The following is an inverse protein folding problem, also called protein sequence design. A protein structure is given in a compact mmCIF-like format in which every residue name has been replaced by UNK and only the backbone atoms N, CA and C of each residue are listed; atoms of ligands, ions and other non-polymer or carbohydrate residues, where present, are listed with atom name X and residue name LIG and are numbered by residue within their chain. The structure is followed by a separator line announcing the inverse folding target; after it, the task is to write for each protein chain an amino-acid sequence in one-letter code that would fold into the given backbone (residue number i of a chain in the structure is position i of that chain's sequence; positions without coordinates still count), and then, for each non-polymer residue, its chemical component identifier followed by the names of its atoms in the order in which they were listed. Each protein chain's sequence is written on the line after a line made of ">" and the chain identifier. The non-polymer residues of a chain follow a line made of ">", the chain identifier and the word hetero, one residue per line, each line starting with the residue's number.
data_IF_931732794345
#
_entry.id   IF_931732794345
#
_cell.length_a   1.000
_cell.length_b   1.000
_cell.length_c   1.000
_cell.angle_alpha   90.00
_cell.angle_beta   90.00
_cell.angle_gamma   90.00
#
_symmetry.space_group_name_H-M   'P 1'
#
loop_
_entity.id
_entity.type
_entity.pdbx_description
1 polymer ?
#
# COMPACT_ATOMS: atom_id res chain seq x y z
N UNK A 1 3.48 18.96 32.86
CA UNK A 1 4.00 17.88 31.91
C UNK A 1 4.60 18.17 31.06
N UNK A 2 5.82 17.86 31.20
CA UNK A 2 7.30 18.17 29.92
C UNK A 2 6.79 17.65 29.00
N UNK A 3 7.09 18.10 27.69
CA UNK A 3 7.27 17.64 26.41
C UNK A 3 8.82 17.36 26.27
N UNK A 4 8.87 16.39 26.04
CA UNK A 4 9.95 15.35 25.66
C UNK A 4 10.00 15.92 24.06
N UNK A 5 11.13 16.98 23.43
CA UNK A 5 11.56 16.90 22.01
C UNK A 5 12.69 15.86 21.94
N UNK A 6 12.96 15.32 21.22
CA UNK A 6 14.26 14.87 20.58
C UNK A 6 14.08 14.87 18.84
N UNK A 7 15.67 14.99 18.44
CA UNK A 7 15.62 15.07 17.06
C UNK A 7 15.91 14.20 16.67
N UNK A 8 15.10 13.68 15.55
CA UNK A 8 15.19 12.86 14.71
C UNK A 8 16.11 12.77 13.83
N UNK A 9 16.77 11.91 13.12
CA UNK A 9 18.02 12.06 11.88
C UNK A 9 17.75 12.64 11.21
N UNK A 10 16.47 12.97 10.52
CA UNK A 10 15.93 14.13 9.57
C UNK A 10 15.07 15.41 10.11
N UNK A 11 16.07 15.78 10.95
CA UNK A 11 15.80 17.34 11.36
C UNK A 11 14.52 17.63 11.95
N UNK A 12 13.33 16.35 11.85
CA UNK A 12 12.01 17.20 12.11
C UNK A 12 11.44 16.60 13.26
N UNK A 13 10.93 17.42 14.61
CA UNK A 13 10.50 17.47 16.25
C UNK A 13 9.62 16.38 16.19
N UNK A 14 10.64 15.58 16.78
CA UNK A 14 9.95 14.28 17.50
C UNK A 14 9.15 14.18 18.70
N UNK A 15 7.95 13.85 19.26
CA UNK A 15 6.93 14.06 20.65
C UNK A 15 6.86 11.99 20.61
N UNK A 16 5.89 12.68 21.90
CA UNK A 16 5.83 11.35 22.59
C UNK A 16 4.79 11.54 23.35
N UNK A 17 3.91 10.63 24.04
CA UNK A 17 3.22 10.12 25.28
C UNK A 17 2.97 9.02 25.69
N UNK A 18 2.64 8.34 27.08
CA UNK A 18 2.26 7.26 27.09
C UNK A 18 0.82 7.09 26.82
N UNK A 19 0.33 6.13 26.63
CA UNK A 19 -0.73 5.33 26.58
C UNK A 19 -0.47 3.94 27.36
N UNK A 20 -1.22 3.85 28.66
CA UNK A 20 -0.87 2.63 29.81
C UNK A 20 0.35 2.97 30.09
N UNK A 21 1.11 1.65 29.61
CA UNK A 21 2.68 1.40 30.31
C UNK A 21 3.62 1.71 28.92
N UNK A 22 2.76 2.23 27.78
CA UNK A 22 3.78 2.19 26.42
C UNK A 22 3.76 3.46 25.92
N UNK A 23 5.11 4.05 25.45
CA UNK A 23 5.43 5.07 25.10
C UNK A 23 5.33 5.30 23.49
N UNK A 24 4.56 6.06 23.12
CA UNK A 24 4.53 6.55 21.95
C UNK A 24 5.14 7.71 20.85
N UNK A 25 5.53 6.92 20.60
CA UNK A 25 6.56 8.42 19.33
C UNK A 25 5.87 8.96 18.07
N UNK A 26 5.46 9.70 18.07
CA UNK A 26 5.49 10.36 16.49
C UNK A 26 6.14 11.72 15.47
N UNK A 27 6.71 11.42 14.80
CA UNK A 27 6.61 12.65 14.01
C UNK A 27 5.46 13.92 13.52
N UNK A 28 6.38 15.21 14.18
CA UNK A 28 5.17 15.99 13.61
C UNK A 28 5.85 16.34 12.50
N UNK A 29 4.59 16.90 11.11
CA UNK A 29 4.39 17.05 9.98
C UNK A 29 3.94 18.23 9.47
N UNK A 30 5.04 19.61 8.78
CA UNK A 30 3.84 20.76 9.05
C UNK A 30 2.82 20.36 7.48
N UNK A 31 1.96 21.34 7.43
CA UNK A 31 0.84 21.24 6.14
C UNK A 31 0.30 22.46 5.84
N UNK A 32 0.78 22.79 4.67
CA UNK A 32 0.52 24.01 4.35
C UNK A 32 -0.85 24.02 3.37
N UNK A 33 -1.90 22.99 3.70
CA UNK A 33 -2.98 22.84 3.53
C UNK A 33 -4.16 23.85 4.04
N UNK A 34 -5.32 24.50 2.92
CA UNK A 34 -6.41 25.09 4.24
C UNK A 34 -6.96 24.34 5.27
N UNK A 35 -6.63 23.50 5.25
CA UNK A 35 -7.76 22.30 6.36
C UNK A 35 -6.94 22.56 8.17
N UNK A 36 -8.03 23.27 8.72
CA UNK A 36 -7.73 22.86 10.24
C UNK A 36 -7.31 21.52 10.93
N UNK A 37 -7.48 20.21 10.51
CA UNK A 37 -7.78 19.28 10.15
C UNK A 37 -6.30 18.67 11.06
N UNK A 38 -5.95 17.91 11.94
CA UNK A 38 -4.98 17.12 12.31
C UNK A 38 -4.75 15.86 11.21
N UNK A 39 -4.18 15.37 10.88
CA UNK A 39 -4.20 14.06 10.16
C UNK A 39 -3.13 13.29 10.75
N UNK A 40 -3.82 12.01 11.05
CA UNK A 40 -2.72 10.68 12.33
C UNK A 40 -2.41 9.77 10.93
N UNK A 41 -1.04 9.19 10.52
CA UNK A 41 -0.49 8.44 10.13
C UNK A 41 0.08 7.49 10.78
N UNK A 42 -0.32 5.92 11.05
CA UNK A 42 0.51 4.69 11.80
C UNK A 42 0.83 4.04 10.06
N UNK A 43 2.25 4.03 10.20
CA UNK A 43 2.67 2.93 8.88
C UNK A 43 3.33 1.40 9.35
N UNK A 44 3.53 1.02 8.07
CA UNK A 44 3.46 -0.45 8.52
C UNK A 44 5.40 -1.15 9.09
N UNK A 45 5.89 0.29 9.23
CA UNK A 45 7.25 0.26 9.94
C UNK A 45 7.18 0.74 11.32
N UNK A 46 5.96 0.72 12.07
CA UNK A 46 5.70 1.38 13.40
C UNK A 46 5.68 2.84 13.34
N UNK A 47 6.35 3.51 12.52
CA UNK A 47 6.17 5.02 12.75
C UNK A 47 4.91 5.81 12.45
N UNK A 48 4.68 6.99 13.08
CA UNK A 48 3.79 8.10 13.36
C UNK A 48 3.79 9.29 13.06
N UNK A 49 3.08 9.95 12.13
CA UNK A 49 3.02 10.87 11.74
C UNK A 49 2.12 11.54 11.52
N UNK A 50 1.97 13.13 12.28
CA UNK A 50 1.54 13.95 12.25
C UNK A 50 1.37 15.14 11.57
N UNK A 51 0.43 14.96 10.41
CA UNK A 51 0.61 16.38 9.81
C UNK A 51 -0.42 17.28 10.20
N UNK A 52 -0.32 18.12 10.86
CA UNK A 52 -0.97 18.85 11.40
C UNK A 52 -0.75 20.84 10.70
N UNK A 53 -1.57 21.93 10.72
CA UNK A 53 -1.18 23.17 10.36
C UNK A 53 -0.45 23.72 10.94
N UNK A 54 0.47 24.67 10.80
CA UNK A 54 1.84 25.59 11.10
C UNK A 54 1.01 26.35 12.01
N UNK A 55 -0.12 26.98 12.34
CA UNK A 55 -0.57 27.60 12.92
C UNK A 55 -0.98 26.63 14.57
N UNK A 56 -1.01 25.49 14.41
CA UNK A 56 -1.77 24.94 15.57
C UNK A 56 -0.47 24.60 16.55
N UNK A 57 -0.33 24.40 18.05
CA UNK A 57 0.54 24.90 19.20
C UNK A 57 1.03 22.97 19.03
N UNK A 58 2.10 22.97 19.75
CA UNK A 58 2.48 21.73 19.50
C UNK A 58 1.38 20.87 20.98
N UNK A 59 0.63 21.45 21.97
CA UNK A 59 0.02 20.78 23.22
C UNK A 59 -1.05 20.64 22.19
N UNK A 60 -1.87 21.80 21.41
CA UNK A 60 -2.68 21.13 20.68
C UNK A 60 -3.22 19.84 19.59
N UNK A 61 -1.91 19.44 18.98
CA UNK A 61 -1.17 18.87 18.28
C UNK A 61 -1.44 17.39 19.20
N UNK A 62 -0.57 17.52 20.16
CA UNK A 62 -0.72 16.44 21.12
C UNK A 62 -1.89 15.89 22.16
N UNK A 63 -3.13 16.80 22.02
CA UNK A 63 -4.47 16.54 22.76
C UNK A 63 -4.83 15.63 21.66
N UNK A 64 -5.10 16.27 20.46
CA UNK A 64 -5.74 15.53 19.33
C UNK A 64 -5.15 14.09 19.07
N UNK A 65 -3.77 13.95 18.87
CA UNK A 65 -3.43 12.79 19.57
C UNK A 65 -3.54 11.91 20.19
N UNK A 66 -3.27 11.95 21.71
CA UNK A 66 -4.14 11.59 22.61
C UNK A 66 -5.39 11.29 22.11
N UNK A 67 -6.60 12.17 22.61
CA UNK A 67 -7.73 11.84 21.83
C UNK A 67 -7.77 10.01 21.02
N UNK A 68 -6.84 10.03 20.21
CA UNK A 68 -6.86 8.94 19.15
C UNK A 68 -5.89 7.74 19.80
N UNK A 69 -5.52 7.81 20.68
CA UNK A 69 -4.55 6.61 21.52
C UNK A 69 -4.27 5.94 21.35
N UNK A 70 -6.28 5.02 21.72
CA UNK A 70 -6.31 3.73 21.13
C UNK A 70 -6.04 3.16 20.21
N UNK A 71 -6.64 4.06 18.96
CA UNK A 71 -6.91 3.45 17.84
C UNK A 71 -5.08 3.52 17.17
N UNK A 72 -3.90 4.39 17.54
CA UNK A 72 -2.83 4.27 17.12
C UNK A 72 -2.26 2.80 18.13
N UNK A 73 -2.41 2.99 19.18
CA UNK A 73 -1.77 1.73 20.22
C UNK A 73 -2.27 0.46 19.23
N UNK A 74 -4.09 0.03 18.71
CA UNK A 74 -3.86 -1.14 18.17
C UNK A 74 -3.66 -0.62 16.44
N UNK A 75 -3.07 0.37 16.50
CA UNK A 75 -2.28 0.23 14.65
C UNK A 75 -1.06 -0.33 14.76
N UNK A 76 -0.25 0.00 15.83
CA UNK A 76 1.33 0.21 16.17
C UNK A 76 0.97 -1.62 16.23
N UNK A 77 0.16 -1.93 17.62
CA UNK A 77 0.31 -3.82 17.89
C UNK A 77 0.02 -4.26 16.62
N UNK A 78 -1.02 -4.27 15.88
CA UNK A 78 -1.36 -5.02 14.88
C UNK A 78 -0.34 -4.80 13.66
N UNK A 79 0.49 -4.14 13.64
CA UNK A 79 1.57 -3.54 12.59
C UNK A 79 2.65 -4.61 13.08
N UNK A 80 3.21 -4.40 14.61
CA UNK A 80 4.02 -5.34 14.96
C UNK A 80 4.08 -6.51 15.20
N UNK A 81 2.61 -7.13 15.41
CA UNK A 81 2.67 -8.42 14.94
C UNK A 81 2.27 -8.96 13.91
N UNK A 82 2.27 -7.92 12.57
CA UNK A 82 2.47 -8.46 11.06
C UNK A 82 3.89 -8.36 11.24
N UNK A 83 4.84 -7.66 11.80
CA UNK A 83 6.61 -8.10 11.44
C UNK A 83 7.08 -9.00 11.94
N UNK A 84 6.59 -9.19 13.40
CA UNK A 84 6.38 -10.66 14.24
C UNK A 84 6.69 -11.67 13.50
N UNK A 85 5.35 -11.66 12.62
CA UNK A 85 5.07 -13.06 12.25
C UNK A 85 5.56 -13.35 10.31
N UNK A 86 5.35 -12.20 10.27
CA UNK A 86 6.31 -12.24 8.56
C UNK A 86 7.99 -12.21 8.50
N UNK A 87 8.85 -13.51 8.11
CA UNK A 87 9.78 -13.70 7.90
C UNK A 87 10.69 -12.76 6.94
N UNK A 88 11.61 -11.52 7.32
CA UNK A 88 11.90 -10.80 5.90
C UNK A 88 12.43 -12.07 5.10
N UNK A 89 11.87 -11.34 3.93
CA UNK A 89 12.15 -12.18 2.10
C UNK A 89 13.62 -12.07 2.15
N UNK A 90 14.26 -13.22 1.97
CA UNK A 90 15.55 -13.54 1.60
C UNK A 90 15.74 -13.50 0.27
N UNK A 91 14.69 -13.75 -0.77
CA UNK A 91 14.71 -13.93 -2.04
C UNK A 91 15.35 -14.94 -3.02
N UNK A 92 15.66 -16.45 -1.63
CA UNK A 92 16.09 -17.41 -2.01
C UNK A 92 15.23 -18.80 -2.79
N UNK A 93 15.79 -19.82 -3.55
CA UNK A 93 15.14 -20.64 -4.11
C UNK A 93 14.16 -21.36 -3.22
N UNK A 94 13.04 -21.55 -3.64
CA UNK A 94 12.26 -22.46 -2.56
C UNK A 94 11.14 -21.11 -2.14
N UNK A 95 11.67 -20.11 -1.91
CA UNK A 95 10.39 -19.05 -1.05
C UNK A 95 9.62 -19.07 -2.32
N UNK A 96 7.89 -18.80 -1.12
CA UNK A 96 6.94 -18.71 -1.74
C UNK A 96 6.49 -16.96 -2.13
N UNK A 97 5.94 -17.00 -3.62
CA UNK A 97 5.74 -15.82 -3.84
C UNK A 97 4.32 -16.02 -4.39
N UNK A 98 3.52 -15.08 -4.36
CA UNK A 98 1.61 -14.52 -4.99
C UNK A 98 2.08 -13.93 -6.65
N UNK A 99 1.46 -14.34 -7.34
CA UNK A 99 0.69 -13.67 -8.15
C UNK A 99 -0.39 -13.77 -9.01
N UNK A 100 -1.35 -13.20 -8.94
CA UNK A 100 -2.70 -13.31 -9.35
C UNK A 100 -3.44 -14.42 -8.40
N UNK A 101 -3.27 -14.18 -6.88
CA UNK A 101 -3.89 -15.18 -6.12
C UNK A 101 -3.44 -16.30 -6.42
N UNK A 102 -2.23 -16.97 -7.22
CA UNK A 102 -1.65 -18.06 -7.14
C UNK A 102 -0.31 -18.14 -6.35
N UNK A 103 -0.10 -19.05 -5.99
CA UNK A 103 1.64 -19.32 -5.02
C UNK A 103 2.11 -20.31 -5.85
N UNK A 104 3.39 -19.24 -6.44
CA UNK A 104 5.03 -20.20 -7.40
C UNK A 104 6.01 -20.30 -6.30
N UNK A 105 6.65 -20.84 -6.59
CA UNK A 105 7.83 -21.20 -5.60
C UNK A 105 9.01 -20.44 -6.90
N UNK A 106 9.57 -19.44 -5.87
CA UNK A 106 10.87 -18.65 -6.33
C UNK A 106 12.18 -19.85 -6.86
N UNK A 107 12.78 -19.66 -7.98
CA UNK A 107 13.79 -20.52 -8.70
C UNK A 107 15.25 -20.02 -8.65
N UNK A 108 16.13 -19.74 -8.14
CA UNK A 108 17.04 -19.03 -8.24
C UNK A 108 18.40 -19.65 -9.40
N UNK A 109 18.88 -19.08 -10.60
CA UNK A 109 19.84 -19.90 -11.39
C UNK A 109 20.84 -18.72 -11.99
N UNK A 110 22.07 -19.22 -11.17
CA UNK A 110 23.60 -18.25 -11.51
C UNK A 110 23.33 -18.68 -12.71
N UNK A 111 23.68 -17.87 -14.04
CA UNK A 111 24.12 -18.00 -15.88
C UNK A 111 24.96 -16.56 -15.66
N UNK A 112 26.33 -17.33 -15.52
CA UNK A 112 27.26 -15.75 -15.54
C UNK A 112 27.13 -15.28 -16.65
N UNK A 113 27.22 -15.83 -17.92
CA UNK A 113 27.17 -16.00 -19.33
C UNK A 113 25.92 -15.46 -19.91
N UNK A 114 24.61 -15.96 -19.20
CA UNK A 114 23.26 -15.21 -19.52
C UNK A 114 22.81 -13.67 -19.77
N UNK A 115 21.60 -13.66 -20.54
CA UNK A 115 21.37 -12.29 -20.05
C UNK A 115 20.27 -12.60 -18.99
N UNK A 116 20.36 -11.32 -17.32
CA UNK A 116 19.24 -11.71 -16.84
C UNK A 116 18.11 -11.57 -16.92
N UNK A 117 17.34 -12.26 -16.06
CA UNK A 117 15.37 -12.14 -16.69
C UNK A 117 14.66 -13.16 -15.49
N UNK A 118 13.64 -12.63 -15.37
CA UNK A 118 12.76 -13.27 -14.36
C UNK A 118 11.67 -13.80 -15.02
N UNK A 119 11.08 -15.19 -15.35
CA UNK A 119 10.53 -15.50 -16.16
C UNK A 119 9.39 -16.55 -15.05
N UNK A 120 7.90 -16.58 -15.32
CA UNK A 120 7.15 -17.33 -14.85
C UNK A 120 6.93 -18.90 -15.78
N UNK A 121 7.39 -19.69 -15.61
CA UNK A 121 7.85 -21.39 -15.84
C UNK A 121 7.34 -22.37 -15.09
N UNK A 122 6.00 -23.04 -15.54
CA UNK A 122 6.11 -24.23 -15.15
C UNK A 122 6.18 -24.41 -13.48
N UNK A 123 4.68 -23.50 -13.25
CA UNK A 123 4.55 -23.45 -11.25
C UNK A 123 5.72 -22.09 -10.75
N UNK A 124 7.03 -21.92 -11.51
CA UNK A 124 7.84 -20.80 -10.46
C UNK A 124 8.58 -19.88 -11.41
N UNK A 125 8.42 -18.69 -10.72
CA UNK A 125 9.22 -17.90 -10.39
C UNK A 125 10.78 -17.69 -10.91
N UNK A 126 11.34 -18.23 -12.03
CA UNK A 126 12.64 -18.65 -12.47
C UNK A 126 13.76 -17.01 -12.45
N UNK A 127 14.38 -17.02 -11.91
CA UNK A 127 15.32 -16.28 -11.54
C UNK A 127 16.79 -16.42 -12.74
N UNK A 128 17.29 -15.97 -13.34
CA UNK A 128 18.44 -15.93 -14.06
C UNK A 128 19.42 -14.37 -13.43
N UNK A 129 20.21 -14.77 -13.02
CA UNK A 129 20.84 -13.87 -12.34
C UNK A 129 22.47 -14.48 -12.36
N UNK A 130 23.58 -13.27 -13.13
CA UNK A 130 24.92 -13.32 -13.36
C UNK A 130 25.39 -14.20 -12.30
N UNK A 131 25.50 -13.14 -11.04
CA UNK A 131 26.12 -13.38 -9.31
C UNK A 131 25.02 -13.51 -9.05
N UNK A 132 25.09 -14.45 -7.56
CA UNK A 132 24.25 -14.16 -6.84
C UNK A 132 23.96 -13.17 -5.60
N UNK A 133 22.57 -12.07 -5.75
CA UNK A 133 22.67 -11.11 -4.25
C UNK A 133 21.07 -11.31 -4.15
N UNK A 134 21.36 -11.12 -2.98
CA UNK A 134 19.56 -10.85 -1.93
C UNK A 134 19.38 -9.71 -3.04
N UNK A 135 20.07 -7.93 -2.61
CA UNK A 135 19.29 -7.31 -3.33
C UNK A 135 19.46 -6.99 -4.84
N UNK A 136 19.97 -7.54 -6.05
CA UNK A 136 20.02 -8.23 -7.22
C UNK A 136 18.76 -8.75 -7.53
N UNK A 137 18.72 -10.25 -6.73
CA UNK A 137 17.73 -10.89 -7.03
C UNK A 137 15.75 -10.03 -6.83
N UNK A 138 15.81 -9.45 -5.47
CA UNK A 138 15.07 -8.71 -5.48
C UNK A 138 14.91 -7.39 -5.86
N UNK A 139 15.62 -7.01 -6.53
CA UNK A 139 15.25 -5.83 -7.92
C UNK A 139 14.82 -6.75 -8.92
N UNK A 140 15.38 -7.32 -9.21
CA UNK A 140 15.14 -8.54 -10.95
C UNK A 140 13.32 -8.39 -10.54
N UNK A 141 12.99 -9.16 -9.39
CA UNK A 141 11.77 -9.73 -9.15
C UNK A 141 10.56 -8.52 -8.61
N UNK A 142 11.21 -7.40 -8.46
CA UNK A 142 10.22 -6.27 -8.06
C UNK A 142 10.06 -5.68 -9.48
N UNK A 143 11.04 -5.61 -10.37
CA UNK A 143 10.82 -4.93 -11.56
C UNK A 143 9.59 -5.87 -12.47
N UNK A 144 9.89 -7.22 -12.57
CA UNK A 144 9.21 -8.20 -12.70
C UNK A 144 7.71 -7.99 -12.54
N UNK A 145 7.58 -7.86 -11.11
CA UNK A 145 6.29 -7.79 -10.48
C UNK A 145 5.27 -6.13 -11.40
N UNK A 146 6.49 -5.15 -11.56
CA UNK A 146 6.02 -3.97 -11.98
C UNK A 146 5.57 -3.80 -13.36
N UNK A 147 6.25 -4.94 -14.19
CA UNK A 147 6.26 -5.10 -15.73
C UNK A 147 4.42 -5.94 -15.80
N UNK A 148 4.35 -6.80 -15.10
CA UNK A 148 3.17 -7.81 -14.55
C UNK A 148 2.30 -6.83 -14.23
N UNK A 149 2.37 -6.01 -13.19
CA UNK A 149 1.32 -4.92 -12.92
C UNK A 149 0.74 -3.64 -13.94
N UNK A 150 1.82 -3.48 -14.90
CA UNK A 150 1.32 -2.46 -15.85
C UNK A 150 0.53 -3.34 -17.33
N UNK A 151 0.95 -4.76 -17.50
CA UNK A 151 0.06 -5.54 -18.61
C UNK A 151 -1.24 -6.03 -17.76
N UNK A 152 -1.18 -6.49 -16.84
CA UNK A 152 -2.59 -6.84 -16.07
C UNK A 152 -3.53 -5.93 -15.85
N UNK A 153 -2.94 -5.08 -15.22
CA UNK A 153 -3.88 -3.43 -14.75
C UNK A 153 -4.38 -2.77 -16.31
N UNK A 154 -3.66 -2.89 -17.51
CA UNK A 154 -4.39 -2.27 -18.43
C UNK A 154 -5.31 -2.59 -18.71
N UNK A 155 -4.71 -4.55 -19.10
CA UNK A 155 -5.96 -5.10 -19.54
C UNK A 155 -7.35 -5.22 -18.25
N UNK A 156 -7.26 -5.38 -17.41
CA UNK A 156 -8.35 -5.64 -15.78
C UNK A 156 -8.92 -3.97 -16.57
N UNK A 157 -8.72 -2.59 -16.37
CA UNK A 157 -8.52 -1.63 -16.80
C UNK A 157 -9.93 -1.73 -18.19
N UNK A 158 -9.62 -2.11 -18.87
CA UNK A 158 -10.10 -1.94 -20.29
C UNK A 158 -11.66 -3.06 -19.98
N UNK A 159 -11.64 -3.81 -19.39
CA UNK A 159 -12.55 -4.84 -18.72
C UNK A 159 -13.76 -4.07 -17.74
N UNK A 160 -13.32 -3.25 -16.96
CA UNK A 160 -13.83 -2.50 -15.81
C UNK A 160 -14.79 -1.10 -16.42
N UNK A 161 -13.89 -0.83 -17.50
CA UNK A 161 -15.00 0.20 -18.30
C UNK A 161 -15.78 -0.29 -19.10
N UNK A 162 -16.06 -1.54 -19.08
CA UNK A 162 -17.38 -1.91 -20.16
C UNK A 162 -18.42 -1.70 -18.86
N UNK A 163 -18.11 -1.65 -17.60
CA UNK A 163 -18.99 -1.80 -16.40
C UNK A 163 -19.42 -0.48 -15.92
N UNK A 164 -18.27 0.46 -15.87
CA UNK A 164 -17.87 1.47 -15.53
C UNK A 164 -18.80 3.19 -16.02
N UNK A 165 -20.06 2.63 -16.88
CA UNK A 165 -20.80 4.02 -17.95
C UNK A 165 -20.68 5.16 -17.47
N UNK A 166 -20.12 5.57 -16.73
CA UNK A 166 -19.95 6.97 -16.11
C UNK A 166 -18.43 7.21 -16.22
N UNK A 167 -18.24 6.92 -16.99
CA UNK A 167 -16.51 6.63 -17.44
C UNK A 167 -16.89 7.33 -19.48
N UNK A 168 -15.81 8.58 -19.08
CA UNK A 168 -16.46 9.02 -20.63
C UNK A 168 -15.35 8.45 -21.35
N UNK A 169 -14.14 8.46 -20.98
CA UNK A 169 -12.91 8.11 -21.17
C UNK A 169 -12.07 7.64 -20.09
N UNK A 170 -11.17 6.78 -21.35
CA UNK A 170 -10.16 5.78 -20.58
C UNK A 170 -8.90 6.36 -19.57
N UNK A 171 -9.52 6.43 -18.19
CA UNK A 171 -7.94 7.22 -17.23
C UNK A 171 -6.92 6.44 -17.60
N UNK A 172 -5.56 7.54 -17.32
CA UNK A 172 -4.40 6.94 -17.58
C UNK A 172 -3.97 6.37 -16.27
N UNK A 173 -2.81 5.15 -16.07
CA UNK A 173 -2.97 4.60 -15.21
C UNK A 173 -1.34 4.90 -14.80
N UNK A 174 -1.10 5.15 -13.86
CA UNK A 174 0.58 5.05 -13.13
C UNK A 174 1.10 4.54 -12.21
N UNK A 175 1.52 3.26 -12.19
CA UNK A 175 2.40 2.12 -11.36
C UNK A 175 3.40 2.40 -10.01
N UNK A 176 2.95 2.84 -8.96
CA UNK A 176 3.85 3.26 -8.23
C UNK A 176 3.74 2.56 -6.66
N UNK A 177 5.03 1.87 -6.06
CA UNK A 177 4.79 1.73 -4.89
C UNK A 177 4.42 2.47 -3.94
N UNK A 178 2.88 2.13 -3.12
CA UNK A 178 2.39 2.99 -2.04
C UNK A 178 2.60 2.25 -0.62
N UNK A 179 2.70 2.42 0.40
CA UNK A 179 2.98 2.01 2.00
C UNK A 179 1.68 1.81 2.31
N UNK A 180 0.39 2.53 2.14
CA UNK A 180 -0.19 2.18 2.66
C UNK A 180 -1.75 1.89 2.11
N UNK A 181 -2.01 2.11 0.73
CA UNK A 181 -3.16 1.75 -0.22
C UNK A 181 -2.03 0.99 -1.53
N UNK A 182 -3.76 0.30 -2.28
CA UNK A 182 -3.84 -0.26 -3.35
C UNK A 182 -3.79 -0.02 -4.26
N UNK A 183 -4.45 1.29 -4.39
CA UNK A 183 -5.01 2.08 -5.40
C UNK A 183 -4.95 3.70 -5.24
N UNK A 184 -4.95 4.91 -5.80
CA UNK A 184 -5.92 6.46 -5.51
C UNK A 184 -6.04 6.84 -7.05
N UNK A 185 -7.28 7.57 -6.95
CA UNK A 185 -7.35 8.91 -8.02
C UNK A 185 -6.67 9.63 -7.34
N UNK A 186 -6.62 10.66 -8.57
CA UNK A 186 -6.17 12.49 -8.66
C UNK A 186 -7.33 13.14 -9.05
N UNK A 187 -7.66 14.48 -8.56
CA UNK A 187 -8.96 15.35 -9.12
C UNK A 187 -9.01 15.15 -10.75
N UNK A 188 -7.70 14.66 -11.62
CA UNK A 188 -7.77 14.78 -12.74
C UNK A 188 -8.30 13.58 -13.02
N UNK A 189 -8.47 12.74 -12.58
CA UNK A 189 -8.96 11.23 -12.96
C UNK A 189 -7.80 9.79 -13.34
N UNK A 190 -6.76 10.82 -13.22
CA UNK A 190 -5.75 9.84 -13.18
C UNK A 190 -5.65 8.65 -12.04
N UNK A 191 -5.48 6.92 -12.10
CA UNK A 191 -5.54 6.58 -10.98
C UNK A 191 -3.70 6.04 -11.20
N UNK A 192 -3.77 5.79 -9.61
CA UNK A 192 -1.96 4.95 -9.37
C UNK A 192 -2.85 3.64 -8.52
N UNK A 193 -1.69 2.87 -9.35
CA UNK A 193 -1.89 1.79 -8.70
C UNK A 193 -0.91 0.98 -8.12
N UNK A 194 -0.51 0.24 -7.06
CA UNK A 194 0.34 -0.01 -6.20
C UNK A 194 0.45 -1.63 -7.31
N UNK A 195 2.03 -1.72 -7.69
CA UNK A 195 2.17 -3.05 -8.48
C UNK A 195 2.11 -4.07 -7.43
N UNK A 196 2.61 -4.10 -6.02
CA UNK A 196 1.74 -5.53 -5.46
C UNK A 196 0.84 -6.05 -5.92
N UNK A 197 -0.01 -5.08 -5.98
CA UNK A 197 -1.48 -5.46 -6.20
C UNK A 197 -1.74 -6.57 -6.94
N UNK A 198 -0.64 -6.95 -8.05
CA UNK A 198 -0.36 -8.13 -9.23
C UNK A 198 -0.32 -9.50 -8.41
N UNK A 199 -0.30 -9.52 -6.89
CA UNK A 199 0.16 -10.88 -6.43
C UNK A 199 -1.42 -11.34 -5.70
N UNK A 200 -2.38 -10.27 -5.92
CA UNK A 200 -3.94 -10.81 -5.08
C UNK A 200 -4.31 -11.33 -6.37
N UNK A 201 -5.44 -12.01 -5.89
CA UNK A 201 -6.63 -12.04 -6.89
C UNK A 201 -7.34 -11.11 -8.12
N UNK A 202 -7.88 -11.76 -8.91
CA UNK A 202 -8.05 -11.07 -10.34
C UNK A 202 -9.18 -10.09 -9.63
N UNK A 203 -10.08 -10.72 -8.73
CA UNK A 203 -11.10 -10.16 -8.51
C UNK A 203 -11.09 -8.89 -7.52
N UNK A 204 -9.73 -8.88 -6.50
CA UNK A 204 -8.92 -8.21 -5.57
C UNK A 204 -8.75 -6.66 -6.66
N UNK A 205 -8.16 -7.32 -7.79
CA UNK A 205 -7.42 -5.71 -8.71
C UNK A 205 -8.89 -5.70 -9.35
N UNK A 206 -9.48 -6.19 -10.06
CA UNK A 206 -11.09 -5.59 -10.25
C UNK A 206 -11.80 -4.49 -9.44
N UNK A 207 -11.86 -5.09 -7.99
CA UNK A 207 -11.98 -3.93 -6.99
C UNK A 207 -11.28 -2.91 -6.70
N UNK A 208 -10.13 -3.26 -6.99
CA UNK A 208 -9.32 -1.84 -6.42
C UNK A 208 -9.46 -0.62 -7.89
N UNK A 209 -9.28 -1.11 -8.80
CA UNK A 209 -10.17 -0.99 -9.89
C UNK A 209 -11.26 0.13 -9.99
N UNK A 210 -12.21 -0.58 -9.73
CA UNK A 210 -13.78 -0.20 -9.70
C UNK A 210 -13.62 0.76 -8.64
N UNK A 211 -13.36 0.56 -7.18
CA UNK A 211 -12.79 1.95 -6.23
C UNK A 211 -12.68 3.02 -6.92
N UNK A 212 -11.14 3.09 -7.69
CA UNK A 212 -10.97 4.75 -8.01
C UNK A 212 -11.40 5.16 -9.22
N UNK A 213 -11.89 4.01 -10.09
CA UNK A 213 -13.04 4.23 -10.59
C UNK A 213 -14.54 4.95 -10.40
N UNK A 214 -14.92 4.79 -9.24
CA UNK A 214 -15.87 5.70 -8.31
C UNK A 214 -15.72 6.71 -7.85
N UNK A 215 -14.43 7.12 -7.75
CA UNK A 215 -13.23 8.41 -7.20
C UNK A 215 -13.85 9.26 -8.12
N UNK A 216 -13.79 8.61 -9.18
CA UNK A 216 -13.64 9.77 -10.65
C UNK A 216 -15.67 10.45 -10.44
N UNK A 217 -16.31 10.01 -10.15
CA UNK A 217 -17.46 10.01 -10.24
C UNK A 217 -18.07 10.90 -8.83
N UNK A 218 -17.12 10.17 -7.50
CA UNK A 218 -17.84 10.67 -6.08
C UNK A 218 -16.58 10.65 -5.44
N UNK A 219 -15.92 12.02 -5.21
CA UNK A 219 -14.24 12.38 -4.56
C UNK A 219 -14.60 11.54 -3.23
N UNK A 220 -15.67 11.22 -2.37
CA UNK A 220 -15.60 10.79 -1.03
C UNK A 220 -16.26 9.44 -1.14
N UNK A 221 -16.08 8.69 0.69
CA UNK A 221 -16.78 7.49 0.16
C UNK A 221 -17.95 8.14 0.85
N UNK A 222 -19.16 8.63 0.29
CA UNK A 222 -20.46 8.93 0.35
C UNK A 222 -21.17 7.80 0.42
N UNK A 223 -22.60 7.99 0.39
CA UNK A 223 -23.73 7.20 0.21
C UNK A 223 -23.81 6.57 -1.37
N UNK A 224 -23.62 7.76 -2.04
CA UNK A 224 -23.82 7.82 -3.35
C UNK A 224 -22.79 6.49 -4.01
N UNK A 225 -21.17 6.79 -3.18
CA UNK A 225 -20.06 6.27 -3.62
C UNK A 225 -20.28 4.71 -3.38
N UNK A 226 -20.46 4.22 -2.46
CA UNK A 226 -21.29 2.72 -2.09
C UNK A 226 -22.63 2.55 -2.96
N UNK A 227 -23.09 3.08 -3.31
CA UNK A 227 -24.49 2.76 -4.21
C UNK A 227 -23.75 2.14 -5.62
N UNK A 228 -22.51 3.24 -6.22
CA UNK A 228 -22.20 3.33 -7.54
C UNK A 228 -21.24 2.00 -7.27
N UNK A 229 -20.42 1.46 -6.58
CA UNK A 229 -19.59 0.67 -6.20
C UNK A 229 -20.34 -0.75 -6.15
N UNK A 230 -21.48 -0.95 -5.04
CA UNK A 230 -22.67 -2.29 -5.24
C UNK A 230 -23.26 -2.54 -6.54
N UNK A 231 -23.51 -1.88 -7.70
CA UNK A 231 -23.95 -1.51 -8.75
C UNK A 231 -23.09 -2.40 -9.93
N UNK A 232 -21.87 -2.60 -9.81
CA UNK A 232 -20.78 -3.24 -10.81
C UNK A 232 -20.04 -3.80 -10.09
N UNK A 233 -20.00 -4.11 -8.74
CA UNK A 233 -19.48 -4.97 -7.95
C UNK A 233 -20.31 -5.56 -6.65
N UNK A 234 -21.46 -6.14 -6.67
CA UNK A 234 -22.21 -6.52 -5.75
C UNK A 234 -21.77 -7.22 -4.21
N UNK A 235 -21.05 -7.92 -4.39
CA UNK A 235 -20.15 -8.15 -3.27
C UNK A 235 -18.43 -7.62 -3.09
N UNK A 236 -18.14 -6.58 -3.57
CA UNK A 236 -17.40 -5.54 -3.32
C UNK A 236 -16.86 -5.90 -1.45
N UNK A 237 -17.23 -6.46 -0.63
CA UNK A 237 -16.85 -6.45 0.79
C UNK A 237 -16.17 -7.68 1.08
N UNK A 238 -17.01 -8.40 0.49
CA UNK A 238 -16.16 -10.02 0.34
C UNK A 238 -15.00 -9.62 -0.40
N UNK A 239 -15.14 -9.31 -1.46
CA UNK A 239 -13.80 -8.87 -2.30
C UNK A 239 -12.31 -8.43 -1.93
N UNK A 240 -13.29 -7.21 -0.83
CA UNK A 240 -12.09 -6.12 -0.04
C UNK A 240 -11.86 -7.00 0.72
N UNK A 241 -12.64 -7.81 1.92
CA UNK A 241 -12.13 -8.71 2.88
C UNK A 241 -10.71 -9.71 2.48
N UNK A 242 -10.84 -10.00 1.52
CA UNK A 242 -9.83 -10.95 0.71
C UNK A 242 -8.02 -10.17 0.42
N UNK A 243 -8.61 -8.95 0.09
CA UNK A 243 -7.77 -8.18 -0.06
C UNK A 243 -7.02 -7.56 1.33
N UNK A 244 -7.74 -7.15 2.18
CA UNK A 244 -7.48 -7.35 3.60
C UNK A 244 -6.49 -8.32 4.36
N UNK A 245 -6.41 -9.61 3.60
CA UNK A 245 -5.99 -10.81 4.20
C UNK A 245 -4.71 -10.70 3.73
N UNK A 246 -3.67 -11.05 4.76
CA UNK A 246 -2.33 -10.46 4.76
C UNK A 246 -1.19 -11.10 4.00
N UNK A 247 -1.94 -11.85 2.70
CA UNK A 247 -1.00 -12.98 2.25
C UNK A 247 -0.16 -12.61 1.11
N UNK A 248 -0.83 -11.38 0.49
CA UNK A 248 -0.34 -10.38 -0.20
C UNK A 248 0.53 -9.45 -0.19
N UNK A 249 0.84 -9.03 1.02
CA UNK A 249 2.04 -7.71 1.53
C UNK A 249 3.25 -8.59 1.22
#
# INVERSE_FOLDING_TARGET
>A
MSVNIFESHDNKPLMSFCYGDEQIQFVRESRRAPSSRVLIKVHPNLQVVVSAPDQESDEGVLRTVKKRARWIFQQLKQFKDLQQHALPRRYISGESHFYLGKQYVLKVIEAPTEKQSVKLLRGQIEVRIRQKSEERIKRLVSDWYKERAKEVFAKRLDVMLEQALWINHRPPIRIQYMQTQWGSCSPNGRLTLNPNLVKAHRDCIDYVILHELCHIAEHNHSERFWRLLSQVMPNWEQVKSKLDDKAYQ
#
